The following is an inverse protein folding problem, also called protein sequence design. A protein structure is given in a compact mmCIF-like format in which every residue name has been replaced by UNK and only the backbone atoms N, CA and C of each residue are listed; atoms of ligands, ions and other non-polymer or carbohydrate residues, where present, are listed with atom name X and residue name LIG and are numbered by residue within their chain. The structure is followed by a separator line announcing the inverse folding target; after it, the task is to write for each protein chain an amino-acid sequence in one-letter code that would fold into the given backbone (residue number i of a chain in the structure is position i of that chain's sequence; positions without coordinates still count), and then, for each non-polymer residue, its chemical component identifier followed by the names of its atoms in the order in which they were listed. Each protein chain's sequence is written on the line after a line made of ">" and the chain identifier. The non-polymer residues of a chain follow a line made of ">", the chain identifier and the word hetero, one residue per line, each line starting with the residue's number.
data_IF_406671950963
#
_entry.id   IF_406671950963
#
_cell.length_a   1.000
_cell.length_b   1.000
_cell.length_c   1.000
_cell.angle_alpha   90.00
_cell.angle_beta   90.00
_cell.angle_gamma   90.00
#
_symmetry.space_group_name_H-M   'P 1'
#
loop_
_entity.id
_entity.type
_entity.pdbx_description
1 polymer ?
#
# COMPACT_ATOMS: atom_id res chain seq x y z
N UNK A 1 -9.31 -33.99 8.50
CA UNK A 1 -10.17 -33.46 9.32
C UNK A 1 -10.31 -32.30 8.40
N UNK A 2 -11.52 -32.20 7.29
CA UNK A 2 -11.30 -30.97 6.42
C UNK A 2 -12.08 -29.62 7.20
N UNK A 3 -11.12 -28.87 7.87
CA UNK A 3 -10.97 -27.38 8.19
C UNK A 3 -11.67 -27.12 6.53
N UNK A 4 -13.02 -26.87 6.12
CA UNK A 4 -13.08 -25.91 4.80
C UNK A 4 -12.81 -24.34 5.40
N UNK A 5 -12.01 -23.60 5.17
CA UNK A 5 -11.54 -22.40 5.32
C UNK A 5 -13.18 -21.45 5.09
N UNK A 6 -13.04 -20.51 6.10
CA UNK A 6 -14.70 -19.71 6.10
C UNK A 6 -14.59 -19.37 4.50
N UNK A 7 -15.78 -19.30 4.32
CA UNK A 7 -16.01 -18.69 2.76
C UNK A 7 -15.83 -16.77 2.84
N UNK A 8 -15.23 -16.51 2.48
CA UNK A 8 -14.57 -14.97 2.47
C UNK A 8 -15.65 -14.39 1.27
N UNK A 9 -16.48 -13.08 2.68
CA UNK A 9 -17.44 -12.42 2.14
C UNK A 9 -17.73 -11.18 2.18
N UNK A 10 -18.02 -10.19 1.34
CA UNK A 10 -18.19 -8.85 1.69
C UNK A 10 -17.96 -8.25 2.96
N UNK A 11 -18.20 -8.78 3.64
CA UNK A 11 -18.09 -8.30 5.05
C UNK A 11 -17.51 -8.86 6.16
N UNK A 12 -16.46 -9.93 5.44
CA UNK A 12 -15.25 -9.64 6.10
C UNK A 12 -14.06 -8.73 5.94
N UNK A 13 -13.43 -8.60 7.16
CA UNK A 13 -12.83 -7.40 8.03
C UNK A 13 -10.78 -7.76 7.81
N UNK A 14 -10.31 -6.47 7.01
CA UNK A 14 -9.41 -6.67 6.72
C UNK A 14 -8.22 -5.83 7.76
N UNK A 15 -7.33 -6.71 7.87
CA UNK A 15 -6.41 -6.40 8.97
C UNK A 15 -4.94 -6.38 8.36
N UNK A 16 -4.08 -5.74 9.12
CA UNK A 16 -2.65 -5.50 8.91
C UNK A 16 -1.62 -6.15 9.74
N UNK A 17 -0.82 -7.59 8.90
CA UNK A 17 -0.24 -8.18 9.62
C UNK A 17 1.03 -8.20 9.44
N UNK A 18 2.34 -8.78 10.23
CA UNK A 18 3.39 -9.04 9.58
C UNK A 18 3.65 -10.34 8.95
N UNK A 19 4.27 -10.32 7.89
CA UNK A 19 5.02 -11.07 6.73
C UNK A 19 6.01 -12.12 7.50
N UNK A 20 5.49 -13.41 7.52
CA UNK A 20 6.60 -14.02 8.43
C UNK A 20 7.07 -15.65 7.72
N UNK A 21 8.49 -16.00 8.10
CA UNK A 21 9.11 -17.12 7.47
C UNK A 21 7.41 -18.22 6.88
N UNK A 22 6.97 -18.42 7.45
CA UNK A 22 6.30 -19.33 7.06
C UNK A 22 4.75 -18.83 6.25
N UNK A 23 4.52 -17.74 6.05
CA UNK A 23 3.28 -16.74 5.25
C UNK A 23 4.00 -16.29 3.95
N UNK A 24 5.32 -16.44 4.17
CA UNK A 24 5.78 -16.05 2.92
C UNK A 24 5.52 -15.84 1.26
N UNK A 25 5.70 -17.27 1.41
CA UNK A 25 5.29 -17.91 0.36
C UNK A 25 4.00 -17.50 -0.55
N UNK A 26 3.20 -17.79 0.67
CA UNK A 26 1.63 -17.05 -0.27
C UNK A 26 1.93 -15.88 -0.59
N UNK A 27 1.94 -15.01 -0.43
CA UNK A 27 2.22 -13.52 -0.33
C UNK A 27 3.47 -13.30 -1.96
N UNK A 28 4.13 -14.00 -1.90
CA UNK A 28 5.42 -14.14 -3.24
C UNK A 28 4.69 -15.13 -4.39
N UNK A 29 2.94 -15.19 -4.56
CA UNK A 29 2.30 -16.57 -5.24
C UNK A 29 1.28 -15.41 -5.90
N UNK A 30 1.06 -14.09 -5.01
CA UNK A 30 -0.51 -13.17 -5.50
C UNK A 30 0.15 -12.65 -6.89
N UNK A 31 -1.50 -12.67 -7.53
CA UNK A 31 -0.87 -12.05 -8.77
C UNK A 31 -1.81 -10.90 -8.58
N UNK A 32 -1.98 -10.05 -10.31
CA UNK A 32 -3.11 -8.73 -9.75
C UNK A 32 -4.18 -9.19 -10.99
N UNK A 33 -4.79 -8.51 -11.20
CA UNK A 33 -5.79 -9.06 -12.61
C UNK A 33 -5.77 -8.58 -13.34
N UNK A 34 -6.69 -9.06 -14.35
CA UNK A 34 -6.04 -8.93 -15.86
C UNK A 34 -6.03 -7.48 -16.70
N UNK A 35 -4.82 -6.61 -17.05
CA UNK A 35 -4.64 -5.70 -17.26
C UNK A 35 -4.16 -4.76 -16.00
N UNK A 36 -3.88 -5.33 -15.07
CA UNK A 36 -2.72 -4.46 -14.19
C UNK A 36 -1.82 -5.36 -13.78
N UNK A 37 -1.05 -5.49 -14.91
CA UNK A 37 0.28 -6.38 -15.18
C UNK A 37 0.89 -4.76 -15.05
N UNK A 38 2.14 -5.06 -14.96
CA UNK A 38 3.18 -3.74 -14.35
C UNK A 38 2.72 -2.28 -14.02
N UNK A 39 1.58 -2.65 -12.73
CA UNK A 39 1.44 -1.40 -12.48
C UNK A 39 2.18 -1.78 -11.04
N UNK A 40 2.53 -2.78 -10.40
CA UNK A 40 3.04 -2.83 -9.21
C UNK A 40 4.66 -4.16 -9.87
N UNK A 41 5.61 -3.64 -8.67
CA UNK A 41 6.16 -4.71 -9.15
C UNK A 41 5.83 -6.23 -7.72
N UNK A 42 6.26 -7.59 -8.36
CA UNK A 42 5.75 -8.44 -7.98
C UNK A 42 6.19 -8.47 -6.31
N UNK A 43 5.33 -8.91 -5.31
CA UNK A 43 5.97 -9.33 -3.80
C UNK A 43 7.04 -9.53 -3.07
N UNK A 44 7.42 -10.64 -4.02
CA UNK A 44 8.78 -11.21 -3.58
C UNK A 44 9.61 -9.86 -4.48
N UNK A 45 9.79 -9.21 -5.07
CA UNK A 45 10.88 -8.44 -5.26
C UNK A 45 10.37 -7.13 -4.73
N UNK A 46 9.60 -6.68 -4.10
CA UNK A 46 9.28 -5.68 -2.94
C UNK A 46 9.78 -6.09 -1.57
N UNK A 47 9.41 -7.36 -1.46
CA UNK A 47 9.91 -7.75 0.16
C UNK A 47 11.87 -8.07 0.18
N UNK A 48 12.08 -8.04 -1.21
CA UNK A 48 13.76 -8.44 -1.51
C UNK A 48 14.75 -6.93 -1.16
N UNK A 49 13.54 -5.86 -2.39
CA UNK A 49 13.52 -4.05 -1.95
C UNK A 49 13.90 -4.06 -0.28
N UNK A 50 13.02 -4.30 0.02
CA UNK A 50 12.43 -4.07 1.51
C UNK A 50 14.18 -4.07 2.47
N UNK A 51 14.53 -5.10 2.14
CA UNK A 51 15.82 -5.45 3.03
C UNK A 51 17.21 -3.84 2.99
N UNK A 52 16.65 -3.64 1.93
CA UNK A 52 18.33 -2.59 1.77
C UNK A 52 17.29 -1.44 2.27
N UNK A 53 16.57 -0.88 2.62
CA UNK A 53 15.21 0.77 2.65
C UNK A 53 14.70 0.46 4.26
N UNK A 54 15.55 1.08 4.81
CA UNK A 54 15.70 1.01 6.54
C UNK A 54 13.90 1.88 6.44
N UNK A 55 13.51 2.80 5.94
CA UNK A 55 11.99 3.41 5.64
C UNK A 55 11.32 2.62 5.06
N UNK A 56 11.49 1.63 4.65
CA UNK A 56 10.42 0.12 3.87
C UNK A 56 9.66 -1.09 5.42
N UNK A 57 8.13 -0.35 5.06
CA UNK A 57 7.26 -0.78 6.13
C UNK A 57 6.72 -1.70 5.21
N UNK A 58 6.34 -3.14 5.48
CA UNK A 58 5.48 -3.67 4.72
C UNK A 58 4.57 -4.55 6.01
N UNK A 59 3.31 -4.69 5.09
CA UNK A 59 2.40 -6.54 5.83
C UNK A 59 1.57 -7.05 4.91
N UNK A 60 1.50 -7.70 5.08
CA UNK A 60 -0.04 -8.48 4.37
C UNK A 60 -1.08 -8.09 4.77
N UNK A 61 -1.88 -8.23 3.80
CA UNK A 61 -3.63 -7.96 4.16
C UNK A 61 -4.14 -9.28 4.53
N UNK A 62 -4.99 -9.31 5.46
CA UNK A 62 -5.60 -10.52 5.53
C UNK A 62 -6.91 -10.24 5.73
N UNK A 63 -7.93 -10.96 5.59
CA UNK A 63 -9.10 -11.78 6.05
C UNK A 63 -9.33 -12.69 6.89
N UNK A 64 -9.68 -12.59 8.05
CA UNK A 64 -9.06 -13.68 9.03
C UNK A 64 -7.67 -14.36 8.87
N UNK A 65 -7.74 -15.41 9.14
CA UNK A 65 -6.34 -16.11 8.73
C UNK A 65 -5.94 -16.25 6.94
N UNK A 66 -7.02 -15.89 6.41
CA UNK A 66 -7.04 -15.70 4.59
C UNK A 66 -5.89 -14.55 4.19
N UNK A 67 -4.82 -14.83 3.65
CA UNK A 67 -3.54 -13.59 2.89
C UNK A 67 -4.41 -13.50 1.70
N UNK A 68 -4.82 -12.23 1.64
CA UNK A 68 -5.36 -11.26 0.81
C UNK A 68 -4.86 -10.12 -0.45
N UNK A 69 -3.87 -9.99 -0.11
CA UNK A 69 -3.35 -8.65 -0.68
C UNK A 69 -1.71 -8.33 -0.04
N UNK A 70 -1.21 -7.04 -0.04
CA UNK A 70 -0.27 -7.01 0.38
C UNK A 70 -0.06 -5.29 -0.14
N UNK A 71 0.82 -4.92 0.98
CA UNK A 71 1.18 -3.48 1.19
C UNK A 71 2.37 -3.16 1.66
N UNK A 72 3.11 -2.04 1.24
CA UNK A 72 4.79 -1.55 1.56
C UNK A 72 4.34 0.08 1.77
N UNK A 73 4.55 0.81 2.13
CA UNK A 73 4.71 1.81 2.69
C UNK A 73 6.58 2.41 2.64
N UNK A 74 7.22 3.90 2.26
CA UNK A 74 8.09 4.33 2.77
C UNK A 74 7.63 5.25 4.12
N UNK A 75 8.50 5.15 4.88
CA UNK A 75 8.27 6.16 6.31
C UNK A 75 9.18 6.86 6.57
N UNK A 76 9.41 8.03 6.02
CA UNK A 76 10.07 8.83 6.21
C UNK A 76 9.93 9.95 7.23
N UNK A 77 9.01 9.45 7.54
CA UNK A 77 8.88 10.33 9.59
C UNK A 77 9.92 10.66 9.72
N UNK A 78 10.95 9.67 10.10
CA UNK A 78 11.95 10.08 11.32
C UNK A 78 13.00 9.81 10.54
N UNK A 79 13.36 10.38 9.02
CA UNK A 79 14.80 10.53 8.78
C UNK A 79 15.19 11.49 8.44
N UNK A 80 16.25 12.05 9.16
CA UNK A 80 16.77 13.69 9.35
C UNK A 80 17.47 13.94 7.88
N UNK A 81 17.34 15.25 7.18
CA UNK A 81 18.04 15.71 6.36
C UNK A 81 17.73 14.87 4.98
N UNK A 82 16.35 14.62 4.99
CA UNK A 82 15.48 14.40 3.77
C UNK A 82 15.16 15.45 3.03
N UNK A 83 16.75 16.24 1.99
CA UNK A 83 16.09 17.02 0.99
C UNK A 83 15.50 15.97 0.07
N UNK A 84 14.50 15.30 0.48
CA UNK A 84 13.87 14.75 -1.37
C UNK A 84 13.40 16.04 -1.90
N UNK A 85 13.57 15.54 -3.38
CA UNK A 85 13.54 16.83 -4.44
C UNK A 85 12.17 16.96 -4.70
N UNK A 86 11.65 15.78 -4.17
CA UNK A 86 9.70 15.94 -4.30
C UNK A 86 8.81 16.50 -2.92
N UNK A 87 9.99 16.72 -1.79
CA UNK A 87 8.81 17.41 -1.14
C UNK A 87 10.35 18.14 -0.04
N UNK A 88 10.02 19.33 -0.44
CA UNK A 88 10.41 20.78 0.55
C UNK A 88 10.78 20.41 2.18
N UNK A 89 11.55 18.93 2.39
CA UNK A 89 12.11 18.74 3.50
C UNK A 89 10.94 18.54 4.85
N UNK A 90 9.69 18.15 4.52
CA UNK A 90 8.23 17.90 5.15
C UNK A 90 8.64 15.93 5.73
N UNK A 91 8.05 15.82 6.57
CA UNK A 91 8.16 14.42 7.23
C UNK A 91 6.90 14.04 6.41
N UNK A 92 6.99 12.39 5.74
CA UNK A 92 6.10 12.19 5.06
C UNK A 92 6.22 10.77 4.70
N UNK A 93 4.90 10.12 4.78
CA UNK A 93 4.96 8.45 4.06
C UNK A 93 4.30 7.60 2.84
N UNK A 94 5.14 7.87 2.22
CA UNK A 94 4.99 6.82 0.60
C UNK A 94 4.71 5.51 0.63
N UNK A 95 3.10 5.27 -0.27
CA UNK A 95 2.21 4.35 -0.44
C UNK A 95 3.77 3.48 -1.40
N UNK A 96 4.26 3.05 -1.25
CA UNK A 96 4.96 2.20 -2.07
C UNK A 96 4.79 0.91 -3.18
N UNK A 97 3.68 0.33 -2.42
CA UNK A 97 3.20 -0.95 -2.88
C UNK A 97 2.31 -0.88 -2.78
N UNK A 98 1.07 -1.33 -3.37
CA UNK A 98 -0.49 -2.03 -2.83
C UNK A 98 -1.16 -3.16 -3.71
N UNK A 99 -1.38 -4.17 -3.46
CA UNK A 99 -2.27 -5.28 -4.02
C UNK A 99 -3.13 -5.44 -3.26
N UNK A 100 -4.18 -6.08 -4.27
CA UNK A 100 -4.77 -6.80 -3.53
C UNK A 100 -5.22 -8.68 -4.55
N UNK A 101 -4.72 -9.20 -4.28
CA UNK A 101 -4.58 -10.83 -5.00
C UNK A 101 -5.86 -11.01 -6.41
N UNK A 102 -5.77 -11.36 -7.26
CA UNK A 102 -6.69 -11.10 -7.98
C UNK A 102 -8.06 -11.87 -7.87
N UNK A 103 -8.20 -13.02 -6.97
CA UNK A 103 -9.19 -13.76 -6.68
C UNK A 103 -9.68 -13.17 -5.31
N UNK A 104 -9.21 -12.26 -4.97
CA UNK A 104 -9.81 -11.60 -3.90
C UNK A 104 -10.37 -10.05 -4.06
N UNK A 105 -10.28 -9.56 -5.35
CA UNK A 105 -10.60 -8.37 -6.21
C UNK A 105 -11.91 -8.78 -5.97
N UNK A 106 -12.75 -7.07 -5.88
CA UNK A 106 -13.69 -7.11 -5.90
C UNK A 106 -14.84 -6.74 -4.65
N UNK A 107 -14.11 -7.39 -3.35
CA UNK A 107 -14.89 -7.32 -2.17
C UNK A 107 -14.85 -5.88 -1.34
N UNK A 108 -14.11 -5.37 -2.04
CA UNK A 108 -13.96 -4.50 -0.99
C UNK A 108 -12.89 -3.82 -0.41
N UNK A 109 -12.05 -5.21 0.03
CA UNK A 109 -10.85 -5.07 0.98
C UNK A 109 -9.74 -3.89 0.35
N UNK A 110 -9.20 -3.48 -0.83
CA UNK A 110 -8.61 -2.50 -1.12
C UNK A 110 -8.99 -1.34 -0.59
N UNK A 111 -10.30 -1.03 -0.47
CA UNK A 111 -10.69 0.03 0.24
C UNK A 111 -10.44 -0.20 1.92
N UNK A 112 -10.75 -1.26 2.61
CA UNK A 112 -10.46 -1.29 3.96
C UNK A 112 -8.86 -1.16 3.78
N UNK A 113 -8.09 -1.48 3.43
CA UNK A 113 -6.60 -1.73 3.39
C UNK A 113 -6.44 -0.23 3.61
N UNK A 114 -6.31 0.25 2.89
CA UNK A 114 -6.24 1.90 2.23
C UNK A 114 -6.48 2.74 3.43
N UNK A 115 -7.98 2.72 3.82
CA UNK A 115 -8.13 3.20 5.24
C UNK A 115 -7.18 2.59 6.46
N UNK A 116 -6.83 1.34 6.47
CA UNK A 116 -6.05 1.04 7.62
C UNK A 116 -4.23 1.80 7.34
N UNK A 117 -3.76 2.08 6.26
CA UNK A 117 -2.76 2.48 5.85
C UNK A 117 -2.39 3.52 5.85
N UNK A 118 -3.77 4.64 5.73
CA UNK A 118 -3.76 6.22 6.39
C UNK A 118 -3.46 6.26 7.59
N UNK A 119 -4.66 5.56 8.08
CA UNK A 119 -4.79 5.69 9.97
C UNK A 119 -3.55 4.87 10.34
N UNK A 120 -2.87 4.02 9.89
CA UNK A 120 -0.85 4.30 10.44
C UNK A 120 -0.53 5.43 9.85
N UNK A 121 -0.32 5.64 9.09
CA UNK A 121 0.45 7.32 8.06
C UNK A 121 0.18 8.10 8.72
N UNK A 122 -0.79 8.44 9.83
CA UNK A 122 -1.71 9.56 10.54
C UNK A 122 -1.06 9.59 12.21
N UNK A 123 -0.29 8.35 12.00
CA UNK A 123 0.32 7.77 13.76
C UNK A 123 1.90 8.00 13.52
N UNK A 124 2.81 8.58 12.54
CA UNK A 124 3.75 8.45 12.41
C UNK A 124 4.35 9.95 13.13
N UNK A 125 5.21 10.25 13.54
CA UNK A 125 5.55 11.38 13.89
C UNK A 125 5.85 12.43 13.44
N UNK A 126 5.52 13.78 13.34
CA UNK A 126 5.43 14.83 12.44
C UNK A 126 5.43 14.40 10.73
N UNK A 127 4.02 13.66 10.50
CA UNK A 127 3.81 13.48 9.00
C UNK A 127 2.69 14.14 8.61
N UNK A 128 2.88 15.05 8.03
CA UNK A 128 1.92 15.76 7.60
C UNK A 128 0.84 15.66 6.27
N UNK A 129 1.72 14.56 5.29
CA UNK A 129 1.39 14.44 4.41
C UNK A 129 0.94 12.53 4.02
N UNK A 130 0.53 11.81 3.30
CA UNK A 130 0.49 10.81 2.47
C UNK A 130 0.82 10.79 0.84
N UNK A 131 1.89 10.38 0.69
CA UNK A 131 2.23 10.37 -0.73
C UNK A 131 2.15 9.30 -1.69
N UNK A 132 1.80 8.81 -2.94
CA UNK A 132 1.83 7.69 -4.06
C UNK A 132 2.29 8.64 -5.19
N UNK A 133 2.59 7.27 -6.14
CA UNK A 133 2.83 7.23 -7.63
C UNK A 133 2.11 6.16 -8.22
N UNK A 134 1.54 6.60 -9.23
CA UNK A 134 1.97 5.59 -10.37
C UNK A 134 1.61 6.01 -11.80
N UNK A 135 1.96 4.56 -12.60
CA UNK A 135 2.21 5.09 -14.20
C UNK A 135 0.85 5.64 -14.77
N UNK A 136 0.53 6.34 -15.80
CA UNK A 136 -0.30 6.80 -16.59
C UNK A 136 -0.59 6.02 -17.53
N UNK A 137 -1.55 4.90 -16.98
CA UNK A 137 -1.83 4.06 -18.07
C UNK A 137 -3.53 4.35 -18.46
N UNK A 138 -4.08 3.77 -19.16
CA UNK A 138 -5.63 3.68 -19.56
C UNK A 138 -6.59 3.33 -18.12
N UNK A 139 -5.96 1.72 -17.66
CA UNK A 139 -6.56 1.60 -15.98
C UNK A 139 -6.02 1.75 -14.98
N UNK A 140 -5.08 2.98 -14.71
CA UNK A 140 -4.55 3.51 -13.68
C UNK A 140 -5.70 3.75 -12.23
N UNK A 141 -5.44 3.35 -11.14
CA UNK A 141 -5.41 3.38 -9.66
C UNK A 141 -5.48 5.13 -9.25
N UNK A 142 -5.93 5.77 -10.10
CA UNK A 142 -6.24 7.34 -9.60
C UNK A 142 -7.64 7.67 -9.00
N UNK A 143 -8.67 6.76 -9.98
CA UNK A 143 -9.77 7.29 -9.68
C UNK A 143 -10.04 6.46 -8.28
N UNK A 144 -9.76 5.22 -7.88
CA UNK A 144 -9.65 4.66 -6.69
C UNK A 144 -8.94 5.25 -5.62
N UNK A 145 -7.57 6.06 -6.01
CA UNK A 145 -7.20 6.83 -4.68
C UNK A 145 -8.13 8.43 -4.08
N UNK A 146 -8.39 8.51 -5.70
CA UNK A 146 -9.12 10.32 -5.25
C UNK A 146 -10.58 10.18 -3.92
N UNK A 147 -10.80 8.64 -3.90
CA UNK A 147 -11.88 8.44 -3.17
C UNK A 147 -11.31 8.36 -1.37
N UNK A 148 -10.36 8.33 -1.83
CA UNK A 148 -9.79 8.78 -0.17
C UNK A 148 -8.94 10.24 0.60
N UNK A 149 -9.04 10.75 -0.95
CA UNK A 149 -9.10 12.26 -0.92
C UNK A 149 -7.53 12.65 -1.46
N UNK A 150 -7.30 11.76 -1.85
CA UNK A 150 -5.32 12.30 -2.41
C UNK A 150 -6.07 12.78 -3.65
N UNK A 151 -5.21 13.99 -4.10
CA UNK A 151 -5.18 15.11 -5.24
C UNK A 151 -3.92 14.96 -6.10
N UNK A 152 -4.12 15.30 -7.05
CA UNK A 152 -3.00 15.27 -8.15
C UNK A 152 -2.18 16.40 -7.81
N UNK A 153 -0.88 16.30 -7.49
CA UNK A 153 0.27 17.30 -6.85
C UNK A 153 0.42 18.46 -8.53
N UNK A 154 0.31 17.38 -9.87
CA UNK A 154 0.88 18.54 -10.94
C UNK A 154 2.36 18.32 -11.05
N UNK A 155 3.39 17.21 -9.69
CA UNK A 155 4.78 16.57 -10.27
C UNK A 155 4.49 14.93 -10.76
N UNK A 156 5.56 14.66 -11.24
CA UNK A 156 5.69 13.28 -12.05
C UNK A 156 7.54 13.19 -11.28
N UNK A 157 7.27 11.87 -11.12
CA UNK A 157 8.61 11.14 -10.93
C UNK A 157 8.67 9.78 -11.71
N UNK A 158 9.85 9.91 -12.52
CA UNK A 158 10.67 9.08 -13.42
C UNK A 158 9.18 8.69 -14.26
N UNK A 159 8.44 9.52 -14.87
CA UNK A 159 7.12 9.80 -15.11
C UNK A 159 5.68 8.55 -14.57
N UNK A 160 5.57 8.34 -13.40
CA UNK A 160 4.84 8.45 -12.12
C UNK A 160 3.97 9.53 -12.16
N UNK A 161 2.60 9.91 -12.48
CA UNK A 161 1.59 10.54 -11.40
C UNK A 161 2.01 10.76 -10.09
N UNK A 162 2.11 12.02 -9.36
CA UNK A 162 2.10 11.75 -8.20
C UNK A 162 0.85 12.16 -7.19
N UNK A 163 0.45 11.88 -6.15
CA UNK A 163 -0.76 12.41 -5.48
C UNK A 163 -0.12 12.37 -4.43
N UNK A 164 -0.84 13.23 -3.43
CA UNK A 164 -1.13 13.81 -2.10
C UNK A 164 -2.49 13.97 -1.82
N UNK A 165 -2.25 13.21 0.01
CA UNK A 165 -3.32 13.53 1.08
C UNK A 165 -2.52 14.16 2.28
N UNK A 166 -3.15 15.02 2.60
CA UNK A 166 -3.13 15.98 3.85
C UNK A 166 -3.69 15.34 4.88
N UNK A 167 -2.61 14.55 5.89
CA UNK A 167 -3.04 13.66 6.88
C UNK A 167 -3.57 14.82 8.03
N UNK A 168 -4.56 14.62 8.70
CA UNK A 168 -5.28 15.08 9.88
C UNK A 168 -4.49 14.60 11.11
N UNK A 169 -3.67 15.82 11.98
CA UNK A 169 -3.72 15.67 13.00
C UNK A 169 -4.64 14.99 13.93
N UNK A 170 -4.29 13.96 14.80
CA UNK A 170 -5.28 13.20 15.73
C UNK A 170 -4.64 14.20 16.84
N UNK A 171 -5.94 14.60 17.29
CA UNK A 171 -5.03 15.91 18.68
C UNK A 171 -4.61 14.70 19.72
#
# INVERSE_FOLDING_TARGET
>A
MNSSLPAIAKSSIVTLREITKDSVRDFCRMEVGPGQDGLVAPNAVSIAQAYFHKEAWFRGLYTDEMPVGFAMLEDWSQVEGIATELYEGEPYVALWRFMIDARYQMYGFGAQAMRLLIDHATTRPGTTNMLLSFVAKENNPGIFYKRFGFARTGEEDEGELIMKLPLARKP
#
